data_IF_106250640041
#
_entry.id   IF_106250640041
#
_cell.length_a   1.000
_cell.length_b   1.000
_cell.length_c   1.000
_cell.angle_alpha   90.00
_cell.angle_beta   90.00
_cell.angle_gamma   90.00
#
_symmetry.space_group_name_H-M   'P 1'
#
loop_
_entity.id
_entity.type
_entity.pdbx_description
1 polymer ?
#
# COMPACT_ATOMS: atom_id res chain seq x y z
N UNK A 1 9.25 -13.92 9.19
CA UNK A 1 9.59 -14.10 10.84
C UNK A 1 8.03 -13.02 11.17
N UNK A 2 7.58 -12.96 12.08
CA UNK A 2 7.08 -11.92 12.90
C UNK A 2 7.86 -11.09 13.48
N UNK A 3 7.27 -9.72 12.76
CA UNK A 3 7.83 -7.95 13.61
C UNK A 3 7.26 -7.58 14.48
N UNK A 4 7.60 -7.25 15.48
CA UNK A 4 7.11 -5.90 16.63
C UNK A 4 6.61 -4.87 15.41
N UNK A 5 5.10 -4.63 16.02
CA UNK A 5 4.59 -2.97 15.50
C UNK A 5 5.25 -1.98 15.90
N UNK A 6 5.98 -1.46 14.67
CA UNK A 6 6.85 -0.24 15.21
C UNK A 6 6.32 0.70 15.68
N UNK A 7 4.71 1.06 15.87
CA UNK A 7 4.10 1.87 16.04
C UNK A 7 3.30 2.03 17.60
N UNK A 8 3.47 0.61 17.89
CA UNK A 8 3.75 0.48 19.44
C UNK A 8 4.18 -0.44 20.07
N UNK A 9 5.66 -0.31 20.47
CA UNK A 9 6.46 -0.71 20.70
C UNK A 9 6.16 -1.46 22.13
N UNK A 10 5.74 -0.75 22.88
CA UNK A 10 5.61 -0.64 24.20
C UNK A 10 4.64 -2.47 25.26
N UNK A 11 4.30 -2.58 23.91
CA UNK A 11 2.98 -3.87 24.00
C UNK A 11 3.41 -4.86 23.35
N UNK A 12 4.82 -5.13 22.51
CA UNK A 12 4.87 -6.34 22.07
C UNK A 12 4.28 -6.90 21.17
N UNK A 13 3.16 -6.35 20.46
CA UNK A 13 2.21 -6.71 19.60
C UNK A 13 2.74 -6.72 17.99
N UNK A 14 2.32 -7.83 17.64
CA UNK A 14 2.96 -7.67 16.40
C UNK A 14 2.39 -7.30 15.34
N UNK A 15 3.12 -6.66 14.14
CA UNK A 15 2.68 -6.05 13.38
C UNK A 15 1.77 -6.67 12.71
N UNK A 16 0.35 -6.19 12.24
CA UNK A 16 -0.80 -6.32 11.57
C UNK A 16 -0.76 -5.80 10.16
N UNK A 17 -1.05 -6.79 9.11
CA UNK A 17 -1.27 -6.18 7.77
C UNK A 17 -2.74 -6.39 7.24
N UNK A 18 -3.32 -5.64 7.08
CA UNK A 18 -4.38 -5.90 5.62
C UNK A 18 -4.43 -5.68 4.36
N UNK A 19 -4.52 -6.80 3.85
CA UNK A 19 -4.15 -7.42 2.64
C UNK A 19 -5.52 -6.91 1.59
N UNK A 20 -5.99 -6.64 0.54
CA UNK A 20 -6.93 -7.13 -0.53
C UNK A 20 -6.45 -7.64 -1.44
N UNK A 21 -7.03 -8.34 -2.16
CA UNK A 21 -6.54 -9.27 -3.03
C UNK A 21 -7.05 -9.11 -4.81
N UNK A 22 -6.77 -8.68 -6.06
CA UNK A 22 -7.51 -9.07 -6.84
C UNK A 22 -6.95 -9.74 -8.09
N UNK A 23 -7.13 -10.71 -7.74
CA UNK A 23 -7.01 -11.91 -9.15
C UNK A 23 -7.49 -11.94 -10.21
N UNK A 24 -7.32 -11.78 -11.52
CA UNK A 24 -7.93 -11.98 -12.42
C UNK A 24 -8.88 -13.27 -12.35
N UNK A 25 -10.12 -13.31 -13.33
CA UNK A 25 -11.10 -14.17 -13.22
C UNK A 25 -11.77 -14.07 -14.17
N UNK A 26 -11.96 -14.97 -14.60
CA UNK A 26 -13.17 -15.51 -15.96
C UNK A 26 -14.77 -16.06 -15.40
N UNK A 27 -15.30 -14.95 -15.66
CA UNK A 27 -16.54 -14.71 -14.82
C UNK A 27 -17.97 -15.26 -15.73
N UNK A 28 -18.69 -16.20 -15.41
CA UNK A 28 -20.03 -16.25 -16.17
C UNK A 28 -20.98 -15.94 -15.16
N UNK A 29 -20.58 -16.02 -13.78
CA UNK A 29 -21.72 -14.83 -13.27
C UNK A 29 -20.61 -13.97 -11.76
N UNK A 30 -21.42 -12.91 -11.69
CA UNK A 30 -20.73 -11.74 -10.91
C UNK A 30 -22.11 -11.41 -9.80
N UNK A 31 -21.26 -11.19 -8.90
CA UNK A 31 -22.14 -10.38 -7.72
C UNK A 31 -21.32 -8.99 -7.51
N UNK A 32 -22.03 -8.31 -6.02
CA UNK A 32 -21.89 -7.30 -6.20
C UNK A 32 -21.71 -6.93 -4.79
N UNK A 33 -20.46 -6.67 -4.01
CA UNK A 33 -20.26 -6.54 -2.93
C UNK A 33 -19.94 -4.93 -2.04
N UNK A 34 -19.87 -4.88 -0.71
CA UNK A 34 -19.22 -3.53 -0.56
C UNK A 34 -17.74 -3.17 -0.43
N UNK A 35 -17.58 -2.29 -1.06
CA UNK A 35 -16.14 -1.29 -1.84
C UNK A 35 -15.35 -1.34 -0.55
N UNK A 36 -16.56 -0.62 0.56
CA UNK A 36 -15.44 -0.57 2.19
C UNK A 36 -16.37 -1.13 3.24
N UNK A 37 -15.63 -1.74 4.21
CA UNK A 37 -16.78 -2.66 5.29
C UNK A 37 -17.24 -1.21 5.77
N UNK A 38 -18.60 -1.36 6.64
CA UNK A 38 -19.37 -0.22 7.52
C UNK A 38 -18.80 1.12 8.54
N UNK A 39 -17.42 0.56 9.34
CA UNK A 39 -16.76 1.60 10.01
C UNK A 39 -15.75 2.31 9.43
N UNK A 40 -15.29 1.39 8.17
CA UNK A 40 -14.48 2.39 7.22
C UNK A 40 -15.14 3.40 6.42
N UNK A 41 -16.70 3.23 5.95
CA UNK A 41 -17.75 3.90 4.79
C UNK A 41 -17.48 4.76 5.77
N UNK A 42 -18.06 4.84 7.30
CA UNK A 42 -18.53 6.21 8.17
C UNK A 42 -17.33 7.10 7.94
N UNK A 43 -15.85 6.72 8.55
CA UNK A 43 -15.05 7.35 8.52
C UNK A 43 -14.57 8.19 7.41
N UNK A 44 -14.77 7.02 6.25
CA UNK A 44 -14.11 7.70 5.23
C UNK A 44 -15.13 9.19 4.82
N UNK A 45 -16.53 8.91 4.50
CA UNK A 45 -17.30 9.78 4.79
C UNK A 45 -17.29 10.99 4.96
N UNK A 46 -16.89 10.77 6.50
CA UNK A 46 -16.76 12.00 7.15
C UNK A 46 -15.70 12.72 6.81
N UNK A 47 -14.27 12.27 6.58
CA UNK A 47 -13.07 12.52 5.99
C UNK A 47 -13.33 13.46 4.34
N UNK A 48 -13.88 12.71 3.48
CA UNK A 48 -13.70 12.93 2.39
C UNK A 48 -15.23 13.23 1.64
N UNK A 49 -16.47 12.98 2.16
CA UNK A 49 -17.47 13.27 1.79
C UNK A 49 -18.13 14.49 1.03
N UNK A 50 -16.93 15.87 1.76
CA UNK A 50 -17.40 16.90 0.85
C UNK A 50 -16.76 17.05 -0.37
N UNK A 51 -15.92 16.00 -0.52
CA UNK A 51 -15.01 15.87 -2.48
C UNK A 51 -15.67 14.91 -3.15
N UNK A 52 -17.00 14.04 -2.67
CA UNK A 52 -17.72 13.63 -3.00
C UNK A 52 -18.79 13.87 -3.28
N UNK A 53 -19.58 14.30 -4.81
CA UNK A 53 -20.47 14.54 -5.40
C UNK A 53 -21.81 13.79 -5.03
N UNK A 54 -22.74 14.24 -4.04
CA UNK A 54 -23.28 13.18 -3.47
C UNK A 54 -23.44 12.19 -2.82
N UNK A 55 -22.23 11.29 -2.39
CA UNK A 55 -22.28 9.87 -2.74
C UNK A 55 -21.65 9.67 -0.85
N UNK A 56 -21.89 9.23 0.03
CA UNK A 56 -21.33 8.23 0.78
C UNK A 56 -20.25 6.57 -0.06
N UNK A 57 -19.51 6.68 1.21
CA UNK A 57 -18.51 5.93 1.01
C UNK A 57 -19.36 3.96 0.84
N UNK A 58 -20.92 4.17 1.48
CA UNK A 58 -21.68 3.19 2.09
C UNK A 58 -21.76 2.42 0.55
N UNK A 59 -22.41 3.39 -0.22
CA UNK A 59 -22.80 3.14 -1.49
C UNK A 59 -22.41 2.43 -2.77
N UNK A 60 -20.51 2.81 -2.34
CA UNK A 60 -20.13 2.06 -3.37
C UNK A 60 -19.39 0.51 -3.44
N UNK A 61 -20.16 0.07 -4.18
CA UNK A 61 -19.88 -1.40 -4.97
C UNK A 61 -18.62 -1.81 -5.57
N UNK A 62 -18.03 -3.03 -5.33
CA UNK A 62 -17.04 -3.85 -6.16
C UNK A 62 -18.28 -5.04 -7.09
N UNK A 63 -17.58 -5.78 -8.13
CA UNK A 63 -18.31 -6.59 -8.67
C UNK A 63 -16.97 -7.57 -8.31
N UNK A 64 -17.61 -8.90 -7.80
CA UNK A 64 -16.66 -9.87 -7.14
C UNK A 64 -17.53 -10.73 -8.01
N UNK A 65 -16.61 -12.30 -7.99
CA UNK A 65 -16.88 -13.56 -8.79
C UNK A 65 -17.17 -14.14 -7.42
N UNK A 66 -18.29 -15.25 -6.84
CA UNK A 66 -18.58 -15.97 -6.15
C UNK A 66 -17.89 -17.44 -6.36
N UNK A 67 -17.22 -17.46 -5.00
CA UNK A 67 -15.76 -18.97 -5.62
C UNK A 67 -14.93 -18.78 -6.69
N UNK A 68 -14.32 -17.75 -6.67
CA UNK A 68 -13.67 -17.66 -7.76
C UNK A 68 -12.58 -18.47 -7.74
N UNK A 69 -12.01 -18.88 -8.62
CA UNK A 69 -11.42 -20.83 -8.37
C UNK A 69 -9.78 -19.78 -8.00
N UNK A 70 -9.53 -20.47 -6.98
CA UNK A 70 -7.93 -20.90 -6.57
C UNK A 70 -6.95 -21.15 -7.97
N UNK A 71 -6.97 -20.73 -9.12
CA UNK A 71 -6.03 -20.50 -10.47
C UNK A 71 -4.44 -20.46 -9.83
N UNK A 72 -3.49 -21.40 -9.44
CA UNK A 72 -2.18 -21.52 -9.20
C UNK A 72 -1.78 -20.56 -10.63
N UNK A 73 -0.62 -19.24 -9.93
CA UNK A 73 0.08 -18.61 -10.97
C UNK A 73 -0.41 -17.50 -11.82
N UNK A 74 -1.24 -16.59 -11.18
CA UNK A 74 -2.56 -15.30 -11.52
C UNK A 74 -1.39 -14.62 -10.90
N UNK A 75 -1.60 -13.31 -11.83
CA UNK A 75 -1.35 -12.10 -11.45
C UNK A 75 -2.08 -11.56 -10.70
N UNK A 76 -1.48 -10.84 -9.65
CA UNK A 76 -2.72 -9.84 -8.94
C UNK A 76 -2.02 -9.06 -8.34
N UNK A 77 -2.85 -8.15 -8.30
CA UNK A 77 -2.82 -6.89 -7.68
C UNK A 77 -2.98 -7.13 -6.12
N UNK A 78 -2.09 -6.40 -5.37
CA UNK A 78 -2.56 -6.38 -3.89
C UNK A 78 -2.47 -4.94 -3.46
N UNK A 79 -3.51 -4.78 -3.09
CA UNK A 79 -3.22 -3.90 -2.34
C UNK A 79 -2.97 -3.74 -0.70
N UNK A 80 -2.01 -2.89 -0.15
CA UNK A 80 -1.29 -2.84 1.74
C UNK A 80 -2.09 -1.99 1.68
N UNK A 81 -2.82 -2.57 2.99
CA UNK A 81 -3.32 -0.91 3.73
C UNK A 81 -2.51 -1.66 5.39
N UNK A 82 -1.51 -0.57 5.68
CA UNK A 82 -0.52 -0.72 6.86
C UNK A 82 -1.37 0.51 7.59
N UNK A 83 -1.46 -0.29 9.01
CA UNK A 83 -2.28 0.20 10.11
C UNK A 83 -1.99 2.27 9.93
N UNK A 84 -2.82 2.84 10.08
CA UNK A 84 -3.06 4.21 10.02
C UNK A 84 -1.30 5.02 10.86
N UNK A 85 -1.47 5.96 10.33
CA UNK A 85 0.11 6.60 10.57
C UNK A 85 -0.13 8.36 10.86
N UNK A 86 0.27 8.60 11.57
CA UNK A 86 0.16 10.24 11.85
C UNK A 86 0.76 11.28 11.70
N UNK A 87 2.24 11.02 10.49
CA UNK A 87 2.87 11.94 9.74
C UNK A 87 2.46 12.87 8.93
N UNK A 88 2.14 14.53 9.37
CA UNK A 88 1.78 14.76 7.70
C UNK A 88 0.77 15.10 7.14
N UNK A 89 0.14 16.16 7.35
CA UNK A 89 -1.10 16.83 6.22
C UNK A 89 -2.40 16.48 5.28
N UNK A 90 -1.99 15.09 5.09
CA UNK A 90 -2.84 14.62 3.74
C UNK A 90 -3.15 12.99 4.19
N UNK A 91 -4.08 12.86 4.44
CA UNK A 91 -4.80 11.90 5.23
C UNK A 91 -4.91 10.21 4.46
N UNK A 92 -3.66 9.93 4.06
CA UNK A 92 -3.24 9.13 2.62
C UNK A 92 -2.61 7.77 3.08
N UNK A 93 -2.35 7.50 4.19
CA UNK A 93 -1.75 6.69 5.03
C UNK A 93 -3.07 5.81 5.75
N UNK A 94 -4.21 5.28 5.49
CA UNK A 94 -4.92 4.41 6.30
C UNK A 94 -5.64 5.78 7.46
N UNK A 95 -7.05 5.95 6.90
CA UNK A 95 -7.81 6.89 7.81
C UNK A 95 -8.44 5.56 8.78
N UNK A 96 -7.97 4.59 8.38
CA UNK A 96 -8.70 3.19 9.20
C UNK A 96 -8.49 2.29 8.94
N UNK A 97 -8.21 1.13 9.81
CA UNK A 97 -8.10 -0.52 8.96
C UNK A 97 -9.03 -1.14 9.93
N UNK A 98 -9.86 -1.67 8.70
CA UNK A 98 -10.80 -3.07 9.64
C UNK A 98 -10.42 -4.02 9.48
N UNK A 99 -10.29 -5.28 10.21
CA UNK A 99 -9.86 -6.15 10.04
C UNK A 99 -10.68 -7.40 10.25
N UNK A 100 -10.79 -8.57 9.38
CA UNK A 100 -11.97 -9.43 9.61
C UNK A 100 -12.83 -10.15 11.20
N UNK A 101 -11.86 -9.70 11.85
CA UNK A 101 -12.30 -9.83 13.14
C UNK A 101 -13.17 -8.69 13.84
N UNK A 102 -13.77 -8.00 12.72
CA UNK A 102 -14.30 -6.22 13.30
C UNK A 102 -13.40 -5.32 13.65
N UNK A 103 -12.51 -5.75 14.58
CA UNK A 103 -11.36 -4.97 15.43
C UNK A 103 -10.68 -3.70 14.11
N UNK A 104 -11.11 -2.70 14.83
CA UNK A 104 -10.06 -1.64 13.99
C UNK A 104 -9.16 -1.02 14.46
N UNK A 105 -7.94 -0.07 13.51
CA UNK A 105 -7.26 0.88 14.12
C UNK A 105 -7.31 1.97 13.22
N UNK A 106 -7.45 2.89 14.03
CA UNK A 106 -8.14 4.40 13.44
C UNK A 106 -6.40 5.17 13.54
N UNK A 107 -6.56 6.31 12.65
CA UNK A 107 -5.48 7.27 12.76
C UNK A 107 -5.42 8.20 14.32
N UNK A 108 -4.38 7.79 14.68
CA UNK A 108 -4.15 8.36 16.12
C UNK A 108 -3.39 9.68 16.19
N UNK A 109 -4.43 11.23 16.26
CA UNK A 109 -3.44 12.44 15.85
C UNK A 109 -2.13 12.35 16.53
N UNK A 110 -0.65 12.46 15.59
CA UNK A 110 0.77 12.82 16.53
C UNK A 110 1.45 13.66 15.42
N UNK A 111 1.56 15.06 16.28
CA UNK A 111 2.16 16.17 15.96
C UNK A 111 3.47 16.27 15.49
N UNK A 112 4.11 15.49 14.77
CA UNK A 112 5.52 16.11 14.38
C UNK A 112 6.40 15.22 12.81
N UNK A 113 6.60 16.65 12.08
CA UNK A 113 7.29 16.30 10.94
C UNK A 113 8.50 15.33 10.99
N UNK A 114 9.06 15.45 11.79
CA UNK A 114 10.59 15.05 12.23
C UNK A 114 11.04 13.40 12.17
N UNK A 115 9.49 12.35 11.71
CA UNK A 115 9.83 11.21 11.93
C UNK A 115 9.07 10.80 10.31
N UNK A 116 9.16 11.08 9.47
CA UNK A 116 9.02 10.16 8.43
C UNK A 116 9.88 9.03 7.82
N UNK A 117 10.88 8.94 8.19
CA UNK A 117 12.01 8.15 7.59
C UNK A 117 11.60 6.42 8.84
N UNK A 118 10.77 7.07 10.44
CA UNK A 118 10.39 5.84 11.30
C UNK A 118 9.32 4.92 10.64
N UNK A 119 8.66 5.85 9.56
CA UNK A 119 7.45 5.99 9.16
C UNK A 119 8.00 4.61 7.65
N UNK A 120 8.87 5.25 6.78
CA UNK A 120 8.72 4.57 5.34
C UNK A 120 10.13 3.33 5.30
N UNK A 121 10.50 3.31 6.74
CA UNK A 121 11.58 1.68 6.86
C UNK A 121 10.37 0.40 7.39
N UNK A 122 9.37 0.88 7.93
CA UNK A 122 8.53 -0.36 8.58
C UNK A 122 7.65 -0.65 7.49
N UNK A 123 7.26 0.38 5.90
CA UNK A 123 6.44 0.26 4.94
C UNK A 123 7.00 -0.61 3.91
N UNK A 124 8.77 -0.18 3.97
CA UNK A 124 9.67 -0.96 3.20
C UNK A 124 9.25 -2.55 3.27
N UNK A 125 9.72 -2.57 5.10
CA UNK A 125 10.09 -4.01 5.15
C UNK A 125 8.50 -4.67 4.85
N UNK A 126 7.33 -4.31 4.93
CA UNK A 126 5.76 -4.32 5.06
C UNK A 126 5.55 -5.09 3.72
N UNK A 127 6.30 -4.75 2.54
CA UNK A 127 6.22 -4.73 1.11
C UNK A 127 7.03 -6.24 1.41
N UNK A 128 8.38 -5.97 1.68
CA UNK A 128 8.73 -7.59 1.20
C UNK A 128 8.03 -8.55 2.15
N UNK A 129 7.78 -7.97 3.76
CA UNK A 129 6.55 -9.27 4.09
C UNK A 129 5.65 -9.82 3.63
N UNK A 130 4.75 -9.04 2.96
CA UNK A 130 3.91 -9.62 1.64
C UNK A 130 4.24 -10.62 0.64
N UNK A 131 5.09 -10.15 0.06
CA UNK A 131 5.87 -11.16 -0.93
C UNK A 131 6.52 -12.22 -0.48
N UNK A 132 6.49 -12.34 0.68
CA UNK A 132 7.35 -13.27 1.40
C UNK A 132 6.09 -14.36 1.86
N UNK A 133 4.91 -14.01 2.32
CA UNK A 133 3.78 -14.61 2.18
C UNK A 133 2.90 -14.98 1.62
N UNK A 134 2.62 -14.16 0.18
CA UNK A 134 1.93 -14.43 -1.24
C UNK A 134 2.43 -15.81 -1.58
N UNK A 135 3.93 -15.90 -1.50
CA UNK A 135 4.86 -17.33 -2.45
C UNK A 135 4.83 -18.27 -1.15
N UNK A 136 4.37 -18.14 0.16
CA UNK A 136 3.96 -19.39 1.11
C UNK A 136 2.80 -20.31 1.22
N UNK A 137 2.53 -21.47 -0.13
CA UNK A 137 1.50 -22.01 -0.43
C UNK A 137 0.45 -22.45 0.59
N UNK A 138 1.39 -22.90 2.28
CA UNK A 138 1.09 -23.32 3.40
C UNK A 138 0.05 -22.15 4.00
N UNK A 139 0.51 -20.97 3.94
CA UNK A 139 -0.18 -19.72 4.47
C UNK A 139 -1.26 -19.71 3.36
N UNK A 140 -1.28 -19.31 2.32
CA UNK A 140 -2.15 -19.10 1.26
C UNK A 140 -3.41 -19.94 1.33
N UNK A 141 -3.09 -21.33 1.53
CA UNK A 141 -3.87 -22.68 1.32
C UNK A 141 -5.23 -22.07 2.57
N UNK A 142 -4.54 -21.68 4.05
CA UNK A 142 -4.99 -21.12 5.38
C UNK A 142 -5.78 -20.35 4.99
N UNK A 143 -5.87 -19.18 4.44
CA UNK A 143 -6.45 -17.88 4.27
C UNK A 143 -7.24 -17.95 3.36
N UNK A 144 -7.18 -18.80 2.50
CA UNK A 144 -8.08 -19.14 1.40
C UNK A 144 -7.53 -18.71 0.05
N UNK A 145 -6.73 -17.98 -0.32
CA UNK A 145 -6.13 -17.20 -1.41
C UNK A 145 -5.14 -17.99 -2.30
N UNK A 146 -5.24 -17.37 -3.71
CA UNK A 146 -3.86 -18.63 -4.96
C UNK A 146 -2.55 -18.01 -4.08
N UNK A 147 -1.62 -18.98 -3.98
CA UNK A 147 -0.01 -18.48 -3.91
C UNK A 147 0.48 -17.98 -5.26
N UNK A 148 0.69 -16.89 -5.20
CA UNK A 148 1.60 -15.79 -6.17
C UNK A 148 3.36 -15.91 -6.67
N UNK A 149 3.24 -15.95 -8.21
CA UNK A 149 4.46 -15.94 -8.57
C UNK A 149 4.98 -14.72 -8.31
N UNK A 150 6.05 -14.14 -7.25
CA UNK A 150 6.56 -12.60 -7.40
C UNK A 150 7.62 -12.22 -8.24
N UNK A 151 7.72 -13.11 -9.04
CA UNK A 151 9.21 -12.78 -10.07
C UNK A 151 9.29 -11.81 -10.53
N UNK A 152 8.21 -11.53 -10.95
CA UNK A 152 7.64 -9.88 -12.15
C UNK A 152 6.82 -9.13 -11.51
N UNK A 153 7.37 -8.60 -10.10
CA UNK A 153 6.66 -8.08 -9.36
C UNK A 153 6.64 -6.36 -9.66
N UNK A 154 5.73 -5.42 -9.50
CA UNK A 154 5.69 -4.09 -10.00
C UNK A 154 5.14 -3.38 -8.60
N UNK A 155 5.72 -2.14 -7.69
CA UNK A 155 5.25 -2.01 -7.15
C UNK A 155 4.87 0.02 -7.42
N UNK A 156 3.60 0.53 -6.98
CA UNK A 156 3.54 1.76 -6.82
C UNK A 156 2.78 2.33 -5.52
N UNK A 157 2.54 3.46 -5.48
CA UNK A 157 2.06 3.67 -4.57
C UNK A 157 1.75 5.59 -4.52
N UNK A 158 0.93 6.03 -3.71
CA UNK A 158 0.59 7.27 -3.99
C UNK A 158 1.01 8.20 -2.89
N UNK A 159 1.49 9.82 -2.73
CA UNK A 159 2.29 9.97 -1.80
C UNK A 159 3.44 9.26 -0.51
N UNK A 160 2.73 9.26 0.25
CA UNK A 160 4.07 8.65 1.42
C UNK A 160 4.31 6.92 1.06
N UNK A 161 3.39 6.44 0.45
CA UNK A 161 3.42 5.02 -0.47
C UNK A 161 3.83 5.16 -2.04
N UNK A 162 3.60 6.29 -2.52
CA UNK A 162 5.11 6.51 -3.43
C UNK A 162 6.51 6.53 -3.21
N UNK A 163 6.85 6.87 -1.91
CA UNK A 163 8.37 6.96 -1.29
C UNK A 163 8.62 5.60 -1.00
N UNK A 164 7.42 4.88 -0.64
CA UNK A 164 7.54 3.51 -0.03
C UNK A 164 8.21 2.87 -1.29
N UNK A 165 7.36 2.67 -2.45
CA UNK A 165 7.28 1.98 -3.92
C UNK A 165 9.06 2.32 -4.76
N UNK A 166 9.29 3.19 -4.35
CA UNK A 166 11.25 3.90 -4.38
C UNK A 166 11.80 3.04 -3.91
N UNK A 167 12.08 3.16 -2.43
CA UNK A 167 12.85 2.59 -1.47
C UNK A 167 12.71 0.97 -1.38
N UNK A 168 11.25 0.64 -1.07
CA UNK A 168 10.89 -0.87 -1.71
C UNK A 168 11.79 -1.03 -2.95
N UNK A 169 11.47 -0.82 -3.93
CA UNK A 169 12.17 -0.74 -5.59
C UNK A 169 13.44 -1.61 -5.12
N UNK A 170 14.55 -0.21 -4.64
CA UNK A 170 15.88 -0.31 -4.52
C UNK A 170 15.70 -1.58 -3.10
N UNK A 171 15.13 -2.11 -2.06
CA UNK A 171 15.69 -3.12 -1.15
C UNK A 171 15.29 -3.99 -1.35
N UNK A 172 14.06 -4.27 -2.22
CA UNK A 172 13.55 -5.69 -2.68
C UNK A 172 13.99 -5.81 -4.07
N UNK A 173 14.91 -7.16 -4.29
CA UNK A 173 15.50 -7.81 -5.47
C UNK A 173 14.10 -8.04 -6.42
N UNK A 174 12.91 -8.56 -5.93
CA UNK A 174 11.62 -8.96 -6.78
C UNK A 174 11.26 -8.04 -7.16
N UNK A 175 11.43 -7.03 -6.68
CA UNK A 175 10.64 -5.73 -7.89
C UNK A 175 11.09 -5.28 -8.98
N UNK A 176 10.63 -5.27 -9.78
CA UNK A 176 11.25 -5.22 -11.34
C UNK A 176 10.69 -3.45 -12.00
N UNK A 177 9.89 -3.00 -10.96
CA UNK A 177 9.08 -1.35 -11.94
C UNK A 177 8.90 -0.87 -10.59
N UNK A 178 9.09 0.39 -10.78
CA UNK A 178 8.57 1.41 -9.51
C UNK A 178 7.72 2.62 -9.81
N UNK A 179 6.34 2.74 -9.32
CA UNK A 179 5.81 4.19 -9.65
C UNK A 179 5.42 4.66 -8.47
N UNK A 180 6.51 6.15 -8.49
CA UNK A 180 6.39 6.98 -7.45
C UNK A 180 5.14 8.40 -7.80
N UNK A 181 3.80 8.09 -7.58
CA UNK A 181 2.47 8.48 -7.82
C UNK A 181 2.80 9.78 -6.61
N UNK A 182 3.49 10.74 -7.20
CA UNK A 182 3.22 12.45 -6.53
C UNK A 182 3.97 12.13 -4.82
N UNK A 183 4.90 11.25 -4.28
CA UNK A 183 5.17 11.29 -3.33
C UNK A 183 6.49 12.29 -3.37
N UNK A 184 6.91 12.50 -1.92
CA UNK A 184 8.18 13.36 -1.42
C UNK A 184 8.96 11.52 -1.31
N UNK A 185 10.27 11.97 -1.46
CA UNK A 185 11.63 11.20 -1.28
C UNK A 185 12.34 11.38 0.12
N UNK A 186 13.05 10.66 0.84
CA UNK A 186 14.30 10.98 1.52
C UNK A 186 14.55 9.43 2.14
N UNK A 187 15.64 10.28 2.37
CA UNK A 187 16.89 9.61 2.80
C UNK A 187 17.71 8.92 1.55
N UNK A 188 17.99 7.61 1.55
CA UNK A 188 18.54 6.94 0.38
C UNK A 188 17.73 6.90 -0.77
N UNK A 189 16.06 6.77 -0.48
CA UNK A 189 15.37 6.92 -1.64
C UNK A 189 15.46 8.09 -3.02
N UNK A 190 16.04 9.16 -2.32
CA UNK A 190 17.02 10.30 -2.73
C UNK A 190 18.33 9.80 -3.65
N UNK A 191 18.93 9.47 -3.30
CA UNK A 191 20.52 9.27 -3.83
C UNK A 191 20.75 7.80 -3.98
N UNK A 192 20.47 7.10 -3.54
CA UNK A 192 20.81 5.57 -4.13
C UNK A 192 20.15 5.87 -5.68
N UNK A 193 21.75 5.10 -6.93
CA UNK A 193 21.34 4.57 -7.83
C UNK A 193 20.44 3.76 -8.07
N UNK A 194 19.48 4.13 -9.09
CA UNK A 194 18.53 3.05 -9.54
C UNK A 194 18.78 2.52 -11.29
N UNK A 195 18.89 1.42 -10.90
CA UNK A 195 18.60 0.71 -12.38
C UNK A 195 17.13 0.18 -13.08
N UNK A 196 16.50 -0.08 -12.06
CA UNK A 196 14.97 -0.69 -12.49
C UNK A 196 14.66 0.80 -13.44
N UNK A 197 13.19 -0.19 -13.79
CA UNK A 197 12.67 1.02 -14.40
C UNK A 197 11.50 1.49 -13.60
N UNK A 198 11.89 2.88 -13.89
CA UNK A 198 10.87 3.93 -12.54
C UNK A 198 9.71 4.96 -13.16
N UNK A 199 8.83 5.19 -12.96
CA UNK A 199 7.47 6.11 -13.23
C UNK A 199 7.51 6.63 -12.31
N UNK A 200 7.95 8.48 -12.43
CA UNK A 200 7.00 9.76 -11.37
C UNK A 200 6.68 9.91 -12.44
N UNK A 201 5.32 10.31 -11.45
CA UNK A 201 3.54 10.49 -11.94
C UNK A 201 3.64 11.82 -10.90
N UNK A 202 2.97 12.64 -11.01
CA UNK A 202 3.37 14.48 -10.80
C UNK A 202 1.85 14.87 -10.56
N UNK A 203 1.70 15.81 -9.60
CA UNK A 203 0.27 16.60 -10.13
C UNK A 203 0.81 17.72 -10.40
N UNK A 204 -0.14 18.69 -11.68
CA UNK A 204 0.41 19.88 -11.88
C UNK A 204 0.94 20.90 -10.92
N UNK A 205 0.14 20.68 -9.94
CA UNK A 205 0.43 21.70 -8.71
C UNK A 205 1.39 20.31 -7.33
N UNK A 206 2.09 19.80 -7.61
CA UNK A 206 3.15 19.59 -7.01
C UNK A 206 3.70 20.33 -5.42
N UNK A 207 4.29 20.01 -4.56
CA UNK A 207 4.61 21.43 -4.20
C UNK A 207 5.59 21.80 -4.25
N UNK A 208 6.10 23.23 -4.67
CA UNK A 208 7.15 23.59 -5.01
C UNK A 208 8.77 23.47 -3.82
N UNK A 209 7.92 23.04 -2.38
CA UNK A 209 9.28 23.16 -1.52
C UNK A 209 9.72 21.97 -1.13
N UNK A 210 9.54 20.58 -1.95
CA UNK A 210 9.57 19.24 -2.30
C UNK A 210 10.36 19.52 -3.58
N UNK A 211 11.72 19.30 -3.34
CA UNK A 211 12.48 19.14 -4.89
C UNK A 211 13.50 18.03 -4.69
N UNK A 212 13.37 17.09 -3.75
CA UNK A 212 13.32 15.31 -3.91
C UNK A 212 13.29 14.77 -4.82
N UNK A 213 12.11 14.95 -5.76
CA UNK A 213 11.91 14.47 -7.16
C UNK A 213 12.96 14.78 -8.25
N UNK A 214 13.49 16.15 -7.87
CA UNK A 214 14.06 16.28 -8.79
C UNK A 214 15.58 16.23 -8.75
N UNK A 215 16.13 16.05 -7.43
CA UNK A 215 17.35 15.91 -7.15
C UNK A 215 17.63 14.43 -7.15
N UNK A 216 16.53 12.96 -7.16
CA UNK A 216 16.42 11.94 -7.24
C UNK A 216 16.43 11.75 -8.68
N UNK A 217 16.12 12.58 -9.53
CA UNK A 217 16.00 12.15 -11.06
C UNK A 217 17.35 11.63 -11.66
N UNK A 218 18.60 12.05 -10.97
CA UNK A 218 20.70 12.22 -12.05
C UNK A 218 20.40 10.79 -11.33
N UNK A 219 20.25 10.13 -10.83
CA UNK A 219 20.25 8.86 -9.51
C UNK A 219 19.19 7.54 -10.58
N UNK A 220 18.42 7.91 -11.66
CA UNK A 220 17.58 6.85 -12.38
C UNK A 220 18.64 6.91 -13.44
N UNK A 221 19.26 5.69 -13.75
CA UNK A 221 20.27 5.54 -14.78
C UNK A 221 20.46 4.05 -15.50
N UNK A 222 18.78 3.27 -15.01
CA UNK A 222 18.42 2.76 -15.90
C UNK A 222 18.21 2.80 -17.27
N UNK A 223 17.31 1.35 -18.01
CA UNK A 223 17.42 1.94 -19.51
C UNK A 223 16.06 2.84 -19.49
N UNK A 224 16.56 4.20 -20.58
CA UNK A 224 15.14 5.32 -20.82
C UNK A 224 14.56 4.49 -22.07
#
# INVERSE_FOLDING_TARGET
>A
MSRVNPFAPCCNKPRRLMLTLYPPNTCQQTEYITYVPPTSAAALTDLFGRCLPNLSFDNLQLTSVPGAAREQHCTASILLSPPPDPSYDHLHDGTIVEYPDDSYVENVNVTSPDKILTLLEPRIADVSFVLDNVTNGTLCEQLGIPSLDTDRTATFGHSLGGATAVDALLAEPRLRVGCNRDGGLWGDGITLINIRLYLLLTAGNHPAWNTSLAENWPYQTGRK
#
